data_IF_260396818454
#
_entry.id   IF_260396818454
#
_cell.length_a   1.000
_cell.length_b   1.000
_cell.length_c   1.000
_cell.angle_alpha   90.00
_cell.angle_beta   90.00
_cell.angle_gamma   90.00
#
_symmetry.space_group_name_H-M   'P 1'
#
loop_
_entity.id
_entity.type
_entity.pdbx_description
1 polymer ?
#
# COMPACT_ATOMS: atom_id res chain seq x y z
N UNK A 1 27.11 1.63 12.62
CA UNK A 1 25.91 1.96 12.86
C UNK A 1 24.56 1.72 11.24
N UNK A 2 24.77 3.12 10.37
CA UNK A 2 23.87 3.19 9.45
C UNK A 2 24.37 2.41 8.11
N UNK A 3 25.41 2.17 8.31
CA UNK A 3 25.75 1.12 7.08
C UNK A 3 25.34 -0.42 7.10
N UNK A 4 25.58 -0.79 8.22
CA UNK A 4 25.20 -2.16 8.54
C UNK A 4 23.21 -2.23 8.34
N UNK A 5 22.39 -1.26 9.01
CA UNK A 5 21.19 -1.16 8.09
C UNK A 5 21.05 -1.05 6.87
N UNK A 6 21.60 -0.17 6.17
CA UNK A 6 21.65 0.04 5.11
C UNK A 6 21.74 -1.60 4.11
N UNK A 7 22.68 -2.37 3.98
CA UNK A 7 22.77 -3.54 3.61
C UNK A 7 21.93 -4.79 4.15
N UNK A 8 21.62 -4.60 5.34
CA UNK A 8 20.34 -5.34 6.01
C UNK A 8 18.95 -5.38 5.10
N UNK A 9 18.89 -3.81 4.12
CA UNK A 9 17.87 -3.41 3.61
C UNK A 9 17.85 -4.01 2.10
N UNK A 10 19.05 -3.76 1.40
CA UNK A 10 19.73 -4.20 0.02
C UNK A 10 19.31 -5.60 -0.06
N UNK A 11 19.75 -6.33 1.26
CA UNK A 11 19.98 -8.00 1.45
C UNK A 11 18.54 -8.45 1.39
N UNK A 12 17.57 -7.68 2.42
CA UNK A 12 16.28 -7.75 2.02
C UNK A 12 15.60 -7.86 0.66
N UNK A 13 15.72 -6.60 0.31
CA UNK A 13 15.18 -6.11 -1.29
C UNK A 13 15.46 -7.33 -2.40
N UNK A 14 16.67 -7.54 -2.00
CA UNK A 14 17.46 -8.88 -3.25
C UNK A 14 16.66 -9.80 -2.84
N UNK A 15 17.09 -10.85 -1.99
CA UNK A 15 15.79 -11.93 -1.27
C UNK A 15 14.67 -11.95 -1.99
N UNK A 16 13.37 -10.65 -1.81
CA UNK A 16 12.13 -10.73 -2.01
C UNK A 16 12.52 -10.78 -3.66
N UNK A 17 13.12 -9.88 -4.58
CA UNK A 17 12.84 -10.09 -5.42
C UNK A 17 13.51 -11.48 -6.53
N UNK A 18 14.47 -12.20 -5.88
CA UNK A 18 15.03 -13.33 -5.92
C UNK A 18 13.78 -14.43 -5.89
N UNK A 19 12.97 -14.53 -4.66
CA UNK A 19 11.90 -15.04 -4.40
C UNK A 19 10.96 -15.31 -5.02
N UNK A 20 10.44 -13.99 -6.11
CA UNK A 20 9.98 -13.81 -6.86
C UNK A 20 9.81 -13.97 -8.20
N UNK A 21 10.69 -14.33 -8.38
CA UNK A 21 11.56 -15.33 -9.50
C UNK A 21 11.50 -16.49 -9.67
N UNK A 22 11.54 -16.91 -8.63
CA UNK A 22 12.08 -18.22 -8.68
C UNK A 22 10.27 -18.93 -8.94
N UNK A 23 9.49 -17.94 -7.55
CA UNK A 23 8.31 -18.43 -8.03
C UNK A 23 7.07 -18.73 -9.25
N UNK A 24 8.11 -17.48 -10.11
CA UNK A 24 7.52 -17.41 -11.68
C UNK A 24 8.14 -19.01 -12.40
N UNK A 25 9.24 -19.14 -12.36
CA UNK A 25 9.76 -20.28 -12.71
C UNK A 25 9.22 -21.43 -12.55
N UNK A 26 8.98 -21.73 -11.47
CA UNK A 26 8.32 -22.98 -10.55
C UNK A 26 7.21 -22.77 -11.28
N UNK A 27 6.74 -21.65 -11.93
CA UNK A 27 5.17 -21.97 -12.36
C UNK A 27 5.17 -22.39 -13.58
N UNK A 28 6.27 -21.62 -14.10
CA UNK A 28 6.33 -22.34 -15.55
C UNK A 28 6.75 -23.89 -15.79
N UNK A 29 7.72 -24.09 -14.85
CA UNK A 29 8.14 -25.78 -14.92
C UNK A 29 6.51 -26.53 -14.81
N UNK A 30 5.65 -26.09 -13.63
CA UNK A 30 4.54 -26.55 -13.41
C UNK A 30 3.78 -27.31 -14.72
N UNK A 31 3.39 -26.00 -15.80
CA UNK A 31 3.00 -25.69 -16.85
C UNK A 31 3.31 -26.16 -17.73
N UNK A 32 4.62 -26.65 -17.79
CA UNK A 32 5.60 -27.72 -18.67
C UNK A 32 5.53 -29.14 -18.28
N UNK A 33 5.31 -29.34 -17.43
CA UNK A 33 5.42 -30.79 -16.96
C UNK A 33 3.25 -31.05 -17.25
N UNK A 34 2.61 -30.61 -17.28
CA UNK A 34 1.14 -30.57 -17.44
C UNK A 34 1.20 -30.83 -18.93
N UNK A 35 1.66 -30.13 -19.87
CA UNK A 35 1.72 -29.94 -21.65
C UNK A 35 2.13 -31.29 -21.67
N UNK A 36 2.74 -32.34 -21.02
CA UNK A 36 3.54 -33.59 -21.32
C UNK A 36 2.32 -34.67 -21.77
N UNK A 37 2.45 -35.57 -22.54
CA UNK A 37 1.61 -36.41 -23.10
C UNK A 37 1.59 -37.44 -22.18
N UNK A 38 2.60 -37.70 -21.42
CA UNK A 38 2.96 -39.00 -20.83
C UNK A 38 3.33 -38.95 -19.19
N UNK A 39 1.89 -38.27 -18.76
CA UNK A 39 1.85 -37.97 -17.19
C UNK A 39 0.92 -38.78 -16.33
N UNK A 40 1.60 -39.63 -15.44
CA UNK A 40 0.93 -40.22 -14.55
C UNK A 40 -0.28 -39.53 -14.31
N UNK A 41 -1.36 -40.35 -13.96
CA UNK A 41 -2.79 -39.56 -13.44
C UNK A 41 -2.60 -38.38 -11.58
N UNK A 42 -2.25 -39.37 -10.75
CA UNK A 42 -1.66 -38.85 -9.22
C UNK A 42 -0.73 -37.76 -9.58
N UNK A 43 0.21 -37.61 -10.16
CA UNK A 43 0.93 -36.50 -10.63
C UNK A 43 0.47 -35.31 -11.26
N UNK A 44 0.07 -35.52 -12.15
CA UNK A 44 -0.92 -34.78 -12.68
C UNK A 44 -1.97 -33.47 -11.74
N UNK A 45 -3.28 -34.68 -10.79
CA UNK A 45 -3.71 -33.68 -10.05
C UNK A 45 -2.97 -32.91 -8.95
N UNK A 46 -1.79 -33.73 -8.50
CA UNK A 46 -0.85 -32.84 -7.82
C UNK A 46 -0.10 -31.96 -8.16
N UNK A 47 0.08 -31.97 -9.71
CA UNK A 47 0.65 -30.67 -9.95
C UNK A 47 -0.20 -29.20 -10.34
N UNK A 48 -1.84 -29.72 -10.67
CA UNK A 48 -2.66 -28.88 -11.01
C UNK A 48 -3.12 -27.72 -10.13
N UNK A 49 -3.26 -28.49 -8.49
CA UNK A 49 -3.17 -28.13 -7.23
C UNK A 49 -2.28 -27.62 -6.69
N UNK A 50 -0.74 -27.96 -7.35
CA UNK A 50 0.02 -26.82 -7.06
C UNK A 50 0.64 -25.70 -8.13
N UNK A 51 0.14 -25.51 -9.07
CA UNK A 51 -0.15 -24.60 -9.89
C UNK A 51 -0.92 -23.24 -9.57
N UNK A 52 -2.13 -24.00 -8.98
CA UNK A 52 -3.36 -23.18 -8.66
C UNK A 52 -2.78 -22.35 -7.33
N UNK A 53 -2.28 -23.42 -6.25
CA UNK A 53 -1.50 -21.95 -5.39
C UNK A 53 -0.49 -21.27 -5.51
N UNK A 54 0.84 -21.52 -6.66
CA UNK A 54 1.53 -20.96 -6.83
C UNK A 54 1.14 -20.04 -7.92
N UNK A 55 -0.09 -19.77 -8.43
CA UNK A 55 -0.90 -18.80 -9.56
C UNK A 55 -1.29 -17.45 -8.11
N UNK A 56 -1.95 -18.21 -6.91
CA UNK A 56 -3.30 -17.28 -5.77
C UNK A 56 -1.04 -16.85 -5.41
N UNK A 57 -0.39 -17.48 -4.70
CA UNK A 57 0.69 -16.64 -4.01
C UNK A 57 1.50 -15.56 -5.09
N UNK A 58 1.69 -15.93 -6.50
CA UNK A 58 2.10 -15.04 -7.00
C UNK A 58 1.17 -13.39 -6.92
N UNK A 59 -0.53 -14.15 -7.34
CA UNK A 59 -0.85 -12.42 -7.35
C UNK A 59 -1.13 -12.03 -6.18
N UNK A 60 -0.99 -12.56 -5.00
CA UNK A 60 -0.98 -12.07 -3.58
C UNK A 60 1.04 -10.92 -3.66
N UNK A 61 1.69 -11.93 -3.88
CA UNK A 61 3.34 -10.98 -4.02
C UNK A 61 2.80 -9.89 -4.96
N UNK A 62 2.20 -10.11 -6.30
CA UNK A 62 2.62 -8.82 -6.94
C UNK A 62 1.44 -7.69 -6.48
N UNK A 63 0.09 -8.13 -5.67
CA UNK A 63 -0.63 -7.00 -5.36
C UNK A 63 0.36 -6.63 -4.29
N UNK A 64 0.64 -7.28 -3.16
CA UNK A 64 1.44 -6.57 -1.91
C UNK A 64 2.91 -5.56 -2.37
N UNK A 65 3.82 -5.81 -3.47
CA UNK A 65 4.54 -4.93 -4.13
C UNK A 65 3.59 -3.60 -4.79
N UNK A 66 2.91 -3.71 -5.47
CA UNK A 66 1.99 -2.74 -6.13
C UNK A 66 2.09 -2.11 -5.44
N UNK A 67 0.81 -2.49 -3.67
CA UNK A 67 0.48 -1.73 -2.80
C UNK A 67 1.70 -0.67 -2.56
N UNK A 68 2.87 -1.48 -1.76
CA UNK A 68 4.26 -1.02 -1.68
C UNK A 68 5.02 0.03 -2.31
N UNK A 69 4.77 0.21 -3.72
CA UNK A 69 5.24 0.75 -4.73
C UNK A 69 4.45 2.42 -4.71
N UNK A 70 3.27 1.69 -4.57
CA UNK A 70 2.06 2.90 -4.89
C UNK A 70 2.31 4.25 -3.49
N UNK A 71 2.66 3.52 -2.14
CA UNK A 71 2.57 4.07 -1.05
C UNK A 71 3.79 4.94 -0.94
N UNK A 72 4.44 4.04 -1.54
CA UNK A 72 6.00 4.80 -1.13
C UNK A 72 5.76 6.32 -2.50
N UNK A 73 5.21 5.75 -3.21
CA UNK A 73 4.77 7.08 -4.45
C UNK A 73 3.94 8.55 -3.82
N UNK A 74 3.21 7.84 -3.33
CA UNK A 74 2.21 8.95 -2.39
C UNK A 74 2.71 9.31 -1.18
N UNK A 75 3.34 8.59 -0.58
CA UNK A 75 3.74 8.76 0.95
C UNK A 75 3.65 10.15 1.42
N UNK A 76 4.64 10.69 0.40
CA UNK A 76 4.98 12.60 0.47
C UNK A 76 3.79 13.24 0.24
N UNK A 77 3.16 12.79 -0.79
CA UNK A 77 2.24 14.10 -1.14
C UNK A 77 1.34 13.82 -0.27
N UNK A 78 0.54 12.71 0.46
CA UNK A 78 -0.53 12.81 1.60
C UNK A 78 0.28 13.12 2.53
N UNK A 79 1.13 13.24 3.13
CA UNK A 79 1.71 14.24 4.48
C UNK A 79 1.36 15.26 3.77
N UNK A 80 2.30 16.22 2.76
CA UNK A 80 1.82 17.45 2.85
C UNK A 80 0.61 17.80 2.64
N UNK A 81 -0.59 17.29 1.90
CA UNK A 81 -1.90 17.43 2.32
C UNK A 81 -2.18 17.08 3.37
N UNK A 82 -2.16 16.27 4.22
CA UNK A 82 -2.67 15.79 5.56
C UNK A 82 -2.16 17.31 6.34
N UNK A 83 -0.99 18.22 6.32
CA UNK A 83 -0.54 19.08 7.02
C UNK A 83 -1.27 19.96 6.54
N UNK A 84 -1.09 20.19 5.27
CA UNK A 84 -2.39 21.87 4.48
C UNK A 84 -3.12 21.48 5.25
N UNK A 85 -4.47 20.37 5.51
CA UNK A 85 -5.84 20.32 5.64
C UNK A 85 -5.83 20.90 6.73
N UNK A 86 -4.52 20.03 8.02
CA UNK A 86 -4.82 20.53 9.27
C UNK A 86 -4.65 21.72 9.76
N UNK A 87 -3.25 22.52 9.44
CA UNK A 87 -3.38 23.73 9.17
C UNK A 87 -4.73 24.34 9.42
N UNK A 88 -5.20 24.55 7.82
CA UNK A 88 -6.94 25.05 7.85
C UNK A 88 -7.85 24.68 9.24
N UNK A 89 -7.69 23.28 8.86
CA UNK A 89 -8.61 23.27 10.29
C UNK A 89 -8.64 24.08 11.62
N UNK A 90 -7.39 24.37 11.78
CA UNK A 90 -6.87 24.94 13.31
C UNK A 90 -7.15 26.52 12.78
N UNK A 91 -6.58 26.93 11.54
CA UNK A 91 -7.28 28.16 11.13
C UNK A 91 -8.39 28.34 11.49
N UNK A 92 -9.53 27.76 10.90
CA UNK A 92 -11.05 27.92 10.75
C UNK A 92 -11.50 27.84 12.15
N UNK A 93 -11.21 27.08 12.98
CA UNK A 93 -11.19 27.17 14.35
C UNK A 93 -10.76 28.00 14.86
N UNK A 94 -9.79 28.70 14.77
CA UNK A 94 -9.27 30.35 15.73
C UNK A 94 -10.40 31.00 15.50
N UNK A 95 -10.27 31.33 13.98
CA UNK A 95 -11.16 32.08 12.99
C UNK A 95 -13.06 31.73 13.87
N UNK A 96 -13.73 30.88 14.08
CA UNK A 96 -14.63 31.35 14.64
C UNK A 96 -14.75 31.20 16.13
N UNK A 97 -13.66 31.02 16.45
CA UNK A 97 -13.48 31.64 17.89
C UNK A 97 -13.23 33.10 18.02
N UNK A 98 -12.98 33.69 17.09
CA UNK A 98 -13.19 35.40 17.37
C UNK A 98 -13.98 36.11 16.35
N UNK A 99 -14.77 35.64 15.45
CA UNK A 99 -15.90 35.96 14.96
C UNK A 99 -16.88 36.60 15.63
N UNK A 100 -17.23 37.96 15.71
CA UNK A 100 -18.43 38.59 16.42
C UNK A 100 -19.57 38.34 16.01
N UNK A 101 -19.69 37.99 14.46
CA UNK A 101 -21.14 37.73 13.56
C UNK A 101 -21.87 36.61 12.99
N UNK A 102 -22.75 36.30 13.33
CA UNK A 102 -24.16 35.14 13.28
C UNK A 102 -23.65 34.56 11.67
N UNK A 103 -23.70 35.14 10.90
CA UNK A 103 -23.41 35.00 9.51
C UNK A 103 -22.08 34.26 9.01
N UNK A 104 -21.24 35.28 9.48
CA UNK A 104 -19.74 34.61 9.17
C UNK A 104 -19.68 33.68 9.40
N UNK A 105 -19.74 33.78 11.10
CA UNK A 105 -19.52 31.75 11.52
C UNK A 105 -20.15 30.73 11.08
N UNK A 106 -21.62 30.84 10.38
CA UNK A 106 -22.10 29.44 9.78
C UNK A 106 -21.02 29.56 8.14
N UNK A 107 -20.58 30.65 7.63
CA UNK A 107 -19.83 30.17 6.49
C UNK A 107 -18.69 29.43 7.05
N UNK A 108 -18.16 29.72 7.74
CA UNK A 108 -16.65 29.04 8.52
C UNK A 108 -17.17 27.82 9.30
N UNK A 109 -18.09 27.07 9.94
CA UNK A 109 -18.53 26.12 10.18
C UNK A 109 -19.00 25.06 8.94
N UNK A 110 -19.42 25.87 8.13
CA UNK A 110 -19.83 24.60 6.58
C UNK A 110 -18.28 24.70 6.27
N UNK A 111 -17.37 25.63 6.07
CA UNK A 111 -15.81 25.29 5.32
C UNK A 111 -14.82 24.44 6.38
N UNK A 112 -15.24 24.38 8.19
CA UNK A 112 -14.68 23.70 8.69
C UNK A 112 -15.10 21.97 8.67
N UNK A 113 -16.29 22.07 8.32
CA UNK A 113 -17.37 20.23 7.85
C UNK A 113 -16.36 19.90 6.71
N UNK A 114 -16.28 20.75 5.81
CA UNK A 114 -15.74 20.27 4.38
C UNK A 114 -14.07 19.79 4.65
N UNK A 115 -13.69 20.92 5.21
CA UNK A 115 -12.08 20.52 5.98
C UNK A 115 -11.85 19.09 6.69
N UNK A 116 -13.17 18.75 7.44
CA UNK A 116 -13.35 17.57 7.92
C UNK A 116 -13.40 16.23 6.97
N UNK A 117 -14.13 16.56 6.37
CA UNK A 117 -14.82 15.52 5.12
C UNK A 117 -13.12 15.20 4.03
N UNK A 118 -12.46 16.31 3.86
CA UNK A 118 -11.38 16.42 3.20
C UNK A 118 -10.10 15.86 3.84
N UNK A 119 -9.96 15.89 5.26
CA UNK A 119 -9.11 15.24 5.68
C UNK A 119 -9.45 13.66 6.21
N UNK A 120 -10.48 12.86 6.38
CA UNK A 120 -11.17 11.66 6.46
C UNK A 120 -10.88 11.49 4.83
N UNK A 121 -10.64 11.84 3.65
CA UNK A 121 -10.87 11.41 2.46
C UNK A 121 -9.17 10.82 2.49
N UNK A 122 -8.48 11.74 3.20
CA UNK A 122 -6.91 11.83 2.54
C UNK A 122 -6.38 10.75 3.84
N UNK A 123 -7.33 10.81 5.46
CA UNK A 123 -7.02 9.60 6.18
C UNK A 123 -7.66 8.28 5.93
N UNK A 124 -8.63 7.94 5.38
CA UNK A 124 -9.29 6.78 5.46
C UNK A 124 -8.56 5.67 4.61
N UNK A 125 -7.74 5.94 3.52
CA UNK A 125 -6.61 5.12 2.83
C UNK A 125 -5.30 5.13 3.53
N UNK A 126 -5.53 4.95 4.83
CA UNK A 126 -4.64 4.39 5.93
C UNK A 126 -3.66 3.01 5.01
N UNK A 127 -2.77 3.11 4.33
CA UNK A 127 -1.80 2.13 3.96
C UNK A 127 -0.65 2.58 5.20
N UNK A 128 -1.15 1.26 5.99
CA UNK A 128 -0.51 0.94 7.02
C UNK A 128 1.34 1.00 7.63
N UNK A 129 1.62 2.59 7.78
CA UNK A 129 2.97 2.95 7.64
C UNK A 129 2.68 3.34 9.20
N UNK A 130 3.01 2.93 10.32
CA UNK A 130 3.54 2.90 11.46
C UNK A 130 4.87 2.40 11.81
N UNK A 131 5.16 2.33 11.24
CA UNK A 131 6.87 2.21 11.44
C UNK A 131 8.21 2.25 10.27
N UNK A 132 7.63 3.36 9.60
CA UNK A 132 8.82 4.20 8.58
C UNK A 132 9.09 5.35 9.89
N UNK A 133 9.74 5.44 10.11
CA UNK A 133 10.38 6.13 11.24
C UNK A 133 10.81 7.52 10.45
N UNK A 134 9.71 8.63 11.11
CA UNK A 134 10.81 10.00 10.92
C UNK A 134 11.67 9.58 11.82
#
# INVERSE_FOLDING_TARGET
MKQAKLLQRIIKRRKGARLLKMKRLRLVQARRLLAKENVAADLRVETERRLKALEADLGRAEASRKERSLAVRYHKIKFFERQKVVRKIIQAKKSISTAPDGSEMNTLEISLSELRVDLNYILVRRILYTSLKC
#
